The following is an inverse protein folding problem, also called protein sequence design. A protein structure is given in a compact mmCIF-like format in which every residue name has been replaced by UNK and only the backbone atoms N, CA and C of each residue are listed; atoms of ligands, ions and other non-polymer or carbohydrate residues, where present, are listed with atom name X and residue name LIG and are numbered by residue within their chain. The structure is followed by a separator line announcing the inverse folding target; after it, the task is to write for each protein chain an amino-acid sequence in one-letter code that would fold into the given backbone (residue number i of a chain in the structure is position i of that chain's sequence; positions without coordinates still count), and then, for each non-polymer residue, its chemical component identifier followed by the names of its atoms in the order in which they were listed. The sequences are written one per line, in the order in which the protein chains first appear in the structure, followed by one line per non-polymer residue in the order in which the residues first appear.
data_IF_141804226213
#
_entry.id   IF_141804226213
#
_cell.length_a   1.000
_cell.length_b   1.000
_cell.length_c   1.000
_cell.angle_alpha   90.00
_cell.angle_beta   90.00
_cell.angle_gamma   90.00
#
_symmetry.space_group_name_H-M   'P 1'
#
loop_
_entity.id
_entity.type
_entity.pdbx_description
1 polymer ?
#
# COMPACT_ATOMS: atom_id res chain seq x y z
N UNK A 1 16.08 -8.31 -4.54
CA UNK A 1 15.31 -8.21 -2.70
C UNK A 1 14.72 -9.89 -2.83
N UNK A 2 15.06 -10.35 -1.43
CA UNK A 2 13.96 -11.52 -1.10
C UNK A 2 12.73 -11.15 -0.87
N UNK A 3 11.77 -11.25 -1.48
CA UNK A 3 10.10 -10.79 -1.28
C UNK A 3 9.78 -11.64 0.14
N UNK A 4 9.59 -10.74 0.64
CA UNK A 4 9.11 -10.84 2.08
C UNK A 4 7.53 -11.08 1.64
N UNK A 5 7.35 -12.53 1.42
CA UNK A 5 6.22 -12.96 1.10
C UNK A 5 5.07 -12.68 2.67
N UNK A 6 3.90 -11.75 1.98
CA UNK A 6 2.81 -11.82 3.26
C UNK A 6 2.28 -12.96 3.54
N UNK A 7 2.51 -12.86 4.74
CA UNK A 7 1.47 -13.90 6.25
C UNK A 7 0.74 -14.48 6.05
N UNK A 8 0.60 -15.06 5.14
CA UNK A 8 -0.99 -15.90 4.31
C UNK A 8 -2.03 -16.27 5.85
N UNK A 9 -1.27 -17.37 6.36
CA UNK A 9 -1.46 -18.24 7.55
C UNK A 9 -1.76 -17.39 8.49
N UNK A 10 -1.35 -16.42 8.95
CA UNK A 10 -1.72 -15.75 9.56
C UNK A 10 -3.28 -14.74 9.60
N UNK A 11 -3.22 -14.28 8.60
CA UNK A 11 -3.73 -13.43 7.95
C UNK A 11 -4.91 -13.95 7.71
N UNK A 12 -5.17 -15.22 7.52
CA UNK A 12 -6.76 -16.26 7.77
C UNK A 12 -7.05 -16.85 9.33
N UNK A 13 -5.68 -16.89 9.92
CA UNK A 13 -6.65 -16.87 11.42
C UNK A 13 -6.62 -15.80 12.00
N UNK A 14 -6.44 -14.66 11.81
CA UNK A 14 -7.42 -13.24 11.98
C UNK A 14 -8.32 -12.95 11.07
N UNK A 15 -8.31 -13.13 9.86
CA UNK A 15 -9.60 -12.91 9.44
C UNK A 15 -10.82 -14.01 9.42
N UNK A 16 -10.51 -15.07 10.11
CA UNK A 16 -11.55 -15.90 10.24
C UNK A 16 -12.70 -15.58 11.43
N UNK A 17 -11.63 -14.87 12.56
CA UNK A 17 -12.47 -14.37 13.97
C UNK A 17 -12.70 -12.98 14.00
N UNK A 18 -12.29 -12.02 13.13
CA UNK A 18 -12.35 -10.34 13.24
C UNK A 18 -13.84 -10.41 12.35
N UNK A 19 -13.86 -11.31 10.94
CA UNK A 19 -15.03 -11.24 9.82
C UNK A 19 -16.36 -11.32 11.07
N UNK A 20 -16.41 -12.29 12.05
CA UNK A 20 -17.77 -12.73 12.50
C UNK A 20 -18.49 -11.69 13.52
N UNK A 21 -17.16 -10.56 13.88
CA UNK A 21 -17.89 -9.20 14.51
C UNK A 21 -17.14 -7.78 13.68
N UNK A 22 -17.06 -7.55 12.61
CA UNK A 22 -16.93 -6.35 11.69
C UNK A 22 -18.63 -6.51 10.93
N UNK A 23 -18.34 -5.01 10.71
CA UNK A 23 -19.30 -4.61 9.44
C UNK A 23 -18.53 -4.63 8.37
N UNK A 24 -19.88 -5.07 7.47
CA UNK A 24 -18.73 -5.43 5.76
C UNK A 24 -19.29 -4.34 5.23
N UNK A 25 -18.36 -4.23 4.35
CA UNK A 25 -18.31 -3.62 3.18
C UNK A 25 -18.19 -3.94 1.47
N UNK A 26 -18.68 -2.97 0.93
CA UNK A 26 -18.22 -3.59 -0.29
C UNK A 26 -18.81 -2.33 -0.68
N UNK A 27 -17.03 -1.85 -1.98
CA UNK A 27 -16.73 -0.60 -2.43
C UNK A 27 -16.42 -0.62 -3.42
N UNK A 28 -16.99 0.31 -4.83
CA UNK A 28 -16.63 0.54 -6.24
C UNK A 28 -15.44 0.82 -6.11
N UNK A 29 -14.42 0.87 -7.31
CA UNK A 29 -13.15 1.89 -7.32
C UNK A 29 -13.58 3.42 -7.30
N UNK A 30 -12.31 4.09 -6.60
CA UNK A 30 -12.38 5.77 -6.15
C UNK A 30 -12.98 5.83 -5.46
N UNK A 31 -14.13 5.06 -4.75
CA UNK A 31 -14.77 5.13 -3.14
C UNK A 31 -13.37 5.51 -1.59
N UNK A 32 -13.52 5.85 -0.73
CA UNK A 32 -13.52 6.12 0.12
C UNK A 32 -14.08 4.59 1.04
N UNK A 33 -12.88 3.64 1.28
CA UNK A 33 -12.84 2.33 2.28
C UNK A 33 -14.14 2.65 3.60
N UNK A 34 -13.17 3.63 3.94
CA UNK A 34 -14.40 4.07 5.53
C UNK A 34 -15.39 4.99 5.40
N UNK A 35 -16.37 4.70 5.91
CA UNK A 35 -17.34 5.56 6.41
C UNK A 35 -16.49 7.07 6.86
N UNK A 36 -17.62 8.21 6.12
CA UNK A 36 -16.89 10.06 6.62
C UNK A 36 -16.77 10.42 7.84
N UNK A 37 -17.58 9.69 9.26
CA UNK A 37 -17.33 9.36 10.97
C UNK A 37 -16.33 8.62 10.95
N UNK A 38 -15.69 7.73 10.24
CA UNK A 38 -14.85 6.53 10.96
C UNK A 38 -13.07 7.23 10.42
N UNK A 39 -12.69 6.58 11.51
CA UNK A 39 -10.84 7.50 11.03
C UNK A 39 -9.84 6.17 11.40
N UNK A 40 -9.28 6.11 10.03
CA UNK A 40 -8.05 4.88 10.58
C UNK A 40 -7.22 4.55 11.81
N UNK A 41 -7.80 5.62 12.96
CA UNK A 41 -7.31 5.85 14.44
C UNK A 41 -7.97 4.62 15.41
N UNK A 42 -9.54 4.83 15.17
CA UNK A 42 -10.31 4.47 15.55
C UNK A 42 -10.53 2.61 14.95
N UNK A 43 -10.25 2.42 13.82
CA UNK A 43 -11.41 0.95 13.67
C UNK A 43 -9.81 0.26 12.95
N UNK A 44 -9.78 -1.06 12.79
CA UNK A 44 -8.75 -1.96 11.77
C UNK A 44 -10.22 -2.28 10.70
N UNK A 45 -9.43 -2.07 9.70
CA UNK A 45 -9.67 -2.81 8.22
C UNK A 45 -9.55 -3.73 7.81
N UNK A 46 -10.15 -4.72 7.47
CA UNK A 46 -9.74 -5.73 7.05
C UNK A 46 -10.03 -5.95 5.19
N UNK A 47 -9.24 -6.12 3.84
CA UNK A 47 -9.94 -5.65 2.94
C UNK A 47 -9.67 -7.17 2.12
N UNK A 48 -10.73 -8.13 2.05
CA UNK A 48 -10.54 -9.35 1.31
C UNK A 48 -9.99 -9.71 -0.11
N UNK A 49 -10.64 -8.71 -1.10
CA UNK A 49 -10.46 -8.57 -2.24
C UNK A 49 -10.34 -7.32 -2.86
N UNK A 50 -9.56 -7.24 -3.63
CA UNK A 50 -9.50 -5.55 -4.37
C UNK A 50 -8.14 -5.03 -3.76
N UNK A 51 -7.88 -3.72 -4.22
CA UNK A 51 -6.85 -3.28 -4.57
C UNK A 51 -6.91 -1.84 -3.93
N UNK A 52 -5.87 -1.78 -2.87
CA UNK A 52 -6.54 -0.08 -2.29
C UNK A 52 -5.50 0.41 -2.00
N UNK A 53 -4.89 1.67 -2.66
CA UNK A 53 -4.16 2.88 -2.01
C UNK A 53 -4.19 3.52 -0.72
N UNK A 54 -3.42 3.65 0.02
CA UNK A 54 -3.24 4.50 1.77
C UNK A 54 -2.71 5.58 1.31
N UNK A 55 -3.72 6.75 1.90
CA UNK A 55 -2.74 7.99 1.91
C UNK A 55 -2.55 8.37 3.06
N UNK A 56 -1.53 9.30 3.17
CA UNK A 56 -1.14 9.75 4.65
C UNK A 56 -1.62 11.88 4.59
N UNK A 57 -2.70 11.97 5.18
CA UNK A 57 -3.22 12.99 5.10
C UNK A 57 -2.31 13.86 4.69
N UNK A 58 -1.21 14.10 6.27
CA UNK A 58 -0.36 15.21 6.30
C UNK A 58 0.87 15.15 4.84
N UNK A 59 0.68 16.12 4.24
CA UNK A 59 1.58 16.05 2.73
C UNK A 59 1.05 15.62 1.44
N UNK A 60 -0.09 15.00 1.98
CA UNK A 60 -0.61 14.25 0.68
C UNK A 60 0.31 13.04 0.13
N UNK A 61 0.55 12.42 0.59
CA UNK A 61 1.54 11.22 0.57
C UNK A 61 0.89 9.93 0.31
N UNK A 62 1.24 9.64 -1.01
CA UNK A 62 0.69 8.13 -1.51
C UNK A 62 1.85 7.18 -1.01
N UNK A 63 1.33 6.74 0.59
CA UNK A 63 2.33 5.65 1.30
C UNK A 63 2.39 4.36 -0.05
N UNK A 64 1.37 3.76 -0.46
CA UNK A 64 1.59 2.74 -0.87
C UNK A 64 0.23 2.24 -2.08
N UNK A 65 0.36 1.16 -2.79
CA UNK A 65 -0.84 0.26 -3.27
C UNK A 65 -0.41 -0.99 -2.41
N UNK A 66 -1.63 -1.48 -2.36
CA UNK A 66 -1.88 -2.79 -1.54
C UNK A 66 -3.03 -3.83 -1.72
N UNK A 67 -2.42 -5.04 -3.02
CA UNK A 67 -3.64 -6.08 -3.23
C UNK A 67 -3.73 -6.58 -2.12
N UNK A 68 -5.33 -7.04 -1.93
CA UNK A 68 -5.72 -8.53 -1.26
C UNK A 68 -4.70 -9.24 -1.06
N UNK A 69 -4.86 -10.42 0.37
CA UNK A 69 -5.70 -9.67 1.07
C UNK A 69 -4.81 -8.63 2.12
N UNK A 70 -5.20 -7.77 3.02
CA UNK A 70 -4.83 -6.76 3.82
C UNK A 70 -5.52 -6.37 5.21
N UNK A 71 -4.52 -6.11 5.94
CA UNK A 71 -5.25 -5.49 7.31
C UNK A 71 -4.62 -4.48 7.85
N UNK A 72 -5.34 -2.81 8.15
CA UNK A 72 -4.63 -2.02 8.27
C UNK A 72 -5.34 -1.47 9.87
N UNK A 73 -4.90 -0.75 10.58
CA UNK A 73 -5.27 -0.42 11.84
C UNK A 73 -4.98 -1.55 12.96
N UNK A 74 -4.35 -2.68 12.51
CA UNK A 74 -4.40 -4.03 13.89
C UNK A 74 -3.98 -3.26 15.03
N UNK A 75 -3.13 -2.62 15.19
CA UNK A 75 -2.28 -1.74 16.23
C UNK A 75 -3.40 -0.39 17.12
N UNK A 76 -4.19 -0.20 15.97
CA UNK A 76 -4.91 0.71 16.45
C UNK A 76 -5.62 1.19 17.91
N UNK A 77 -5.94 0.12 18.54
CA UNK A 77 -6.68 -0.03 19.64
C UNK A 77 -5.52 0.09 20.96
N UNK A 78 -4.25 -0.37 20.59
CA UNK A 78 -3.08 -0.45 21.60
C UNK A 78 -2.42 1.37 21.50
N UNK A 79 -2.29 1.46 20.70
CA UNK A 79 -1.32 2.66 20.70
C UNK A 79 -2.26 4.13 19.97
N UNK A 80 -2.12 4.92 20.01
CA UNK A 80 -3.04 6.08 19.60
C UNK A 80 -1.72 6.57 18.55
N UNK A 81 -2.34 6.26 16.86
CA UNK A 81 -1.65 6.70 15.88
C UNK A 81 -2.56 8.52 15.78
N UNK A 82 -0.79 9.10 15.52
CA UNK A 82 -1.00 10.50 15.60
C UNK A 82 -1.46 11.10 14.14
N UNK A 83 -1.00 10.20 13.07
CA UNK A 83 -1.24 10.45 11.96
C UNK A 83 -2.56 10.14 11.16
N UNK A 84 -3.47 10.54 10.61
CA UNK A 84 -4.45 10.49 9.77
C UNK A 84 -4.34 9.77 8.24
N UNK A 85 -4.59 8.49 8.25
CA UNK A 85 -4.21 7.75 6.74
C UNK A 85 -5.93 7.45 6.26
N UNK A 86 -5.91 7.62 4.91
CA UNK A 86 -6.78 7.17 3.98
C UNK A 86 -6.93 6.32 2.94
N UNK A 87 -7.68 5.19 3.54
CA UNK A 87 -7.55 4.29 2.10
C UNK A 87 -8.89 4.50 1.35
N UNK A 88 -8.41 4.18 0.29
CA UNK A 88 -8.99 4.77 -1.11
C UNK A 88 -8.99 3.43 -2.50
N UNK A 89 -10.37 2.72 -2.82
CA UNK A 89 -10.57 1.52 -3.56
C UNK A 89 -10.00 2.04 -4.93
N UNK A 90 -9.07 1.15 -5.48
CA UNK A 90 -8.32 1.24 -6.77
C UNK A 90 -9.10 0.20 -7.56
N UNK A 91 -9.16 -1.01 -7.29
CA UNK A 91 -10.37 -1.86 -7.81
C UNK A 91 -11.97 -1.87 -6.81
N UNK A 92 -12.87 -2.43 -7.71
CA UNK A 92 -14.18 -3.37 -6.29
C UNK A 92 -13.29 -3.62 -5.25
N UNK A 93 -13.91 -3.47 -4.27
CA UNK A 93 -12.92 -3.91 -2.81
C UNK A 93 -14.18 -4.53 -2.06
N UNK A 94 -13.94 -5.98 -1.28
CA UNK A 94 -14.68 -5.88 0.00
C UNK A 94 -13.74 -6.59 0.73
N UNK A 95 -14.85 -6.29 1.85
CA UNK A 95 -14.10 -6.75 3.54
C UNK A 95 -15.00 -6.23 4.24
N UNK A 96 -13.90 -5.86 5.41
CA UNK A 96 -14.85 -5.78 6.51
C UNK A 96 -14.12 -4.48 7.32
N UNK A 97 -14.63 -3.66 8.78
CA UNK A 97 -14.10 -3.00 9.58
C UNK A 97 -14.07 -3.10 10.95
N UNK A 98 -13.93 -2.96 11.79
CA UNK A 98 -14.59 -3.29 13.10
C UNK A 98 -13.94 -1.98 13.88
N UNK A 99 -14.52 -1.40 15.33
CA UNK A 99 -13.88 -0.68 16.24
C UNK A 99 -12.17 -1.13 16.58
N UNK A 100 -10.98 -0.61 16.58
CA UNK A 100 -9.96 -1.19 17.03
C UNK A 100 -9.72 -1.52 18.71
N UNK A 101 -10.86 -0.93 19.71
CA UNK A 101 -10.82 -2.04 20.88
C UNK A 101 -11.43 -3.09 20.71
N UNK A 102 -12.26 -3.18 19.94
CA UNK A 102 -13.01 -4.48 19.73
C UNK A 102 -12.04 -5.80 19.01
N UNK A 103 -11.04 -5.56 18.27
CA UNK A 103 -9.93 -5.85 17.70
C UNK A 103 -8.85 -6.72 18.60
N UNK A 104 -8.89 -5.57 19.55
CA UNK A 104 -7.65 -5.79 20.69
C UNK A 104 -7.92 -6.99 21.94
N UNK A 105 -10.01 -6.98 22.17
CA UNK A 105 -10.38 -8.28 22.65
C UNK A 105 -10.68 -9.30 22.10
N UNK A 106 -10.87 -9.43 20.98
CA UNK A 106 -10.65 -10.33 20.00
C UNK A 106 -9.36 -11.34 19.59
N UNK A 107 -8.31 -10.37 19.71
CA UNK A 107 -7.32 -11.23 19.61
C UNK A 107 -6.76 -11.80 20.96
N UNK A 108 -7.23 -10.74 21.95
CA UNK A 108 -6.97 -11.52 23.38
C UNK A 108 -7.78 -13.14 23.93
N UNK A 109 -9.16 -12.94 23.31
CA UNK A 109 -10.23 -13.91 23.55
C UNK A 109 -9.75 -15.02 22.54
N UNK A 110 -9.35 -15.20 21.53
CA UNK A 110 -9.20 -16.43 20.41
C UNK A 110 -7.41 -16.40 20.75
N UNK A 111 -6.16 -16.09 21.35
CA UNK A 111 -5.40 -16.11 21.36
C UNK A 111 -4.69 -15.75 20.09
N UNK A 112 -5.20 -14.90 19.43
CA UNK A 112 -4.35 -14.57 18.14
C UNK A 112 -3.01 -13.40 17.90
N UNK A 113 -2.51 -13.28 19.30
CA UNK A 113 -1.73 -12.25 19.30
C UNK A 113 0.05 -12.92 18.45
N UNK A 114 0.17 -14.00 18.68
CA UNK A 114 1.27 -14.30 17.51
C UNK A 114 1.12 -14.11 15.84
N UNK A 115 -0.45 -14.44 15.62
CA UNK A 115 -0.75 -14.03 14.39
C UNK A 115 -0.16 -12.09 13.99
N UNK A 116 -1.11 -11.66 14.86
CA UNK A 116 -1.28 -10.29 14.90
C UNK A 116 -0.10 -10.10 14.58
N UNK A 117 1.24 -10.40 15.63
CA UNK A 117 2.68 -10.35 15.46
C UNK A 117 3.40 -10.33 14.12
N UNK A 118 2.88 -11.51 13.49
CA UNK A 118 3.32 -11.55 12.03
C UNK A 118 3.28 -10.76 10.99
N UNK A 119 2.09 -10.58 11.29
CA UNK A 119 1.31 -9.62 10.12
C UNK A 119 1.49 -7.91 10.50
N UNK A 120 2.16 -7.77 11.18
CA UNK A 120 2.64 -6.37 12.31
C UNK A 120 4.05 -5.89 11.93
N UNK A 121 4.70 -7.45 11.95
CA UNK A 121 6.36 -7.62 11.52
C UNK A 121 6.39 -7.25 10.01
N UNK A 122 5.50 -8.10 9.50
CA UNK A 122 5.69 -8.15 8.31
C UNK A 122 5.19 -6.23 7.63
N UNK A 123 4.24 -6.06 8.13
CA UNK A 123 4.14 -4.34 8.14
C UNK A 123 5.32 -3.55 7.98
N UNK A 124 5.41 -3.61 9.01
CA UNK A 124 7.13 -2.81 9.59
C UNK A 124 7.80 -3.14 8.45
N UNK A 125 8.55 -4.56 8.02
CA UNK A 125 9.44 -4.80 7.00
C UNK A 125 8.61 -3.82 5.61
N UNK A 126 7.23 -3.60 5.28
CA UNK A 126 7.25 -3.00 4.30
C UNK A 126 7.58 -1.47 4.03
N UNK A 127 7.58 -0.90 5.76
CA UNK A 127 7.61 0.83 6.11
C UNK A 127 9.29 0.60 5.84
N UNK A 128 10.05 0.24 6.24
CA UNK A 128 11.59 -0.29 6.35
C UNK A 128 11.90 -0.02 4.90
N UNK A 129 11.49 -0.61 3.91
CA UNK A 129 11.87 -0.77 2.81
C UNK A 129 11.54 0.30 2.31
N UNK A 130 10.23 1.13 2.06
CA UNK A 130 9.94 2.01 1.91
C UNK A 130 11.19 3.66 2.36
N UNK A 131 11.25 3.23 3.21
CA UNK A 131 12.34 4.28 4.00
C UNK A 131 13.51 4.25 3.39
N UNK A 132 14.11 3.19 2.84
CA UNK A 132 15.35 2.66 2.44
C UNK A 132 15.30 3.03 0.75
N UNK A 133 14.08 3.08 0.18
CA UNK A 133 14.11 3.67 -0.85
C UNK A 133 13.28 4.91 -1.13
N UNK A 134 13.54 5.56 -0.12
CA UNK A 134 13.04 7.16 -0.63
C UNK A 134 13.76 8.32 0.22
N UNK A 135 14.09 7.73 1.90
CA UNK A 135 14.81 8.95 2.66
C UNK A 135 16.20 8.11 2.03
N UNK A 136 17.42 9.54 2.21
CA UNK A 136 18.86 9.53 1.91
C UNK A 136 19.04 9.50 0.65
N UNK A 137 18.04 9.20 -0.40
CA UNK A 137 18.59 8.78 -1.72
C UNK A 137 18.10 10.51 -2.80
N UNK A 138 18.72 10.11 -3.97
CA UNK A 138 18.90 11.01 -4.85
C UNK A 138 17.60 10.68 -5.71
N UNK A 139 16.86 11.47 -6.40
CA UNK A 139 15.82 11.83 -7.15
C UNK A 139 15.77 10.69 -8.09
N UNK A 140 16.99 10.31 -8.93
CA UNK A 140 17.02 9.47 -9.84
C UNK A 140 16.53 7.50 -8.94
N UNK A 141 17.45 7.80 -7.48
CA UNK A 141 17.36 6.23 -7.05
C UNK A 141 15.93 6.35 -6.54
N UNK A 142 15.36 7.12 -6.34
CA UNK A 142 13.83 7.34 -5.86
C UNK A 142 12.71 6.89 -7.14
N UNK A 143 13.17 7.19 -8.56
CA UNK A 143 12.32 7.13 -9.81
C UNK A 143 12.62 5.81 -9.73
N UNK A 144 14.20 5.10 -9.53
CA UNK A 144 14.33 4.00 -9.98
C UNK A 144 13.90 2.64 -9.55
N UNK A 145 14.23 2.64 -8.13
CA UNK A 145 13.36 1.91 -7.04
C UNK A 145 11.32 1.42 -7.16
N UNK A 146 10.86 2.92 -7.43
CA UNK A 146 9.55 2.88 -7.80
C UNK A 146 9.33 2.50 -9.37
N UNK A 147 9.85 2.38 -10.38
CA UNK A 147 10.10 1.71 -11.24
C UNK A 147 9.77 0.30 -11.19
N UNK A 148 10.88 0.06 -10.86
CA UNK A 148 11.34 -1.77 -10.46
C UNK A 148 10.35 -1.82 -9.43
N UNK A 149 9.80 -1.63 -8.35
CA UNK A 149 8.39 -2.07 -7.58
C UNK A 149 7.17 -2.24 -8.64
N UNK A 150 7.22 -1.29 -9.22
CA UNK A 150 5.52 -1.28 -10.04
C UNK A 150 6.17 -2.36 -11.75
N UNK A 151 7.05 -2.74 -11.82
CA UNK A 151 7.07 -3.76 -12.64
C UNK A 151 6.82 -5.04 -11.59
N UNK A 152 6.64 -5.23 -10.97
CA UNK A 152 6.09 -6.67 -9.66
C UNK A 152 4.98 -6.68 -10.26
N UNK A 153 4.13 -5.56 -10.02
CA UNK A 153 2.77 -5.32 -9.84
C UNK A 153 1.89 -6.52 -11.39
N UNK A 154 0.91 -6.72 -10.79
CA UNK A 154 0.13 -7.64 -11.93
C UNK A 154 -0.55 -6.75 -13.15
N UNK A 155 -0.21 -7.40 -14.09
CA UNK A 155 -0.61 -5.98 -15.75
C UNK A 155 -1.99 -5.34 -15.37
N UNK A 156 -3.01 -5.84 -15.02
CA UNK A 156 -3.74 -5.18 -14.72
C UNK A 156 -4.24 -3.69 -14.02
N UNK A 157 -3.02 -3.96 -13.30
CA UNK A 157 -2.86 -2.61 -11.65
C UNK A 157 -2.02 -1.63 -12.68
N UNK A 158 -1.07 -2.62 -13.16
CA UNK A 158 0.05 -1.64 -14.18
C UNK A 158 -0.60 -0.87 -15.01
N UNK A 159 -1.45 -1.75 -15.54
CA UNK A 159 -2.51 -0.75 -16.89
C UNK A 159 -2.96 0.42 -16.33
N UNK A 160 -3.31 0.30 -15.49
CA UNK A 160 -4.26 1.30 -14.38
C UNK A 160 -3.43 2.67 -14.26
N UNK A 161 -2.42 2.31 -13.23
CA UNK A 161 -2.07 3.51 -12.92
C UNK A 161 -0.79 4.30 -13.61
N UNK A 162 -0.91 5.99 -14.06
CA UNK A 162 0.08 6.32 -14.54
C UNK A 162 1.23 6.78 -13.74
N UNK A 163 2.36 6.43 -14.40
CA UNK A 163 3.98 6.59 -13.79
C UNK A 163 3.88 7.74 -13.27
N UNK A 164 3.79 8.33 -13.86
CA UNK A 164 4.51 10.04 -13.71
C UNK A 164 3.71 10.49 -12.22
N UNK A 165 2.12 10.36 -12.29
CA UNK A 165 1.37 11.10 -11.18
C UNK A 165 1.57 9.14 -9.95
N UNK A 166 1.61 8.62 -10.01
CA UNK A 166 2.40 7.65 -8.81
C UNK A 166 3.42 7.89 -8.43
N UNK A 167 4.67 7.90 -9.26
CA UNK A 167 6.06 8.66 -9.13
C UNK A 167 6.13 9.74 -7.99
N UNK A 168 5.15 11.26 -8.61
CA UNK A 168 4.94 12.12 -7.84
C UNK A 168 4.45 12.02 -6.49
N UNK A 169 3.33 11.39 -6.21
CA UNK A 169 2.27 11.25 -5.18
C UNK A 169 3.04 9.95 -4.01
N UNK A 170 4.14 9.10 -4.36
CA UNK A 170 4.96 8.56 -3.44
C UNK A 170 6.35 9.29 -2.85
N UNK A 171 6.59 10.30 -3.87
CA UNK A 171 7.99 10.93 -3.37
C UNK A 171 7.81 11.87 -3.67
N UNK A 172 7.18 12.72 -3.72
CA UNK A 172 6.83 14.32 -4.00
C UNK A 172 7.95 14.64 -4.83
N UNK A 173 8.75 14.03 -5.98
CA UNK A 173 9.43 15.00 -6.73
C UNK A 173 8.72 15.72 -7.80
N UNK A 174 9.31 16.72 -8.18
CA UNK A 174 8.11 17.63 -9.30
C UNK A 174 8.22 16.96 -10.86
N UNK A 175 6.73 17.32 -11.10
CA UNK A 175 7.02 16.40 -12.19
C UNK A 175 7.68 16.83 -13.55
N UNK A 176 8.24 17.47 -13.61
CA UNK A 176 9.51 18.20 -14.63
C UNK A 176 10.83 17.15 -14.48
N UNK A 177 11.33 17.13 -13.44
CA UNK A 177 12.55 15.91 -13.01
C UNK A 177 11.92 14.86 -13.11
N UNK A 178 11.00 14.67 -12.72
CA UNK A 178 9.94 12.98 -13.07
C UNK A 178 10.22 12.84 -15.06
N UNK A 179 9.69 12.98 -14.94
CA UNK A 179 9.07 13.98 -16.81
C UNK A 179 10.64 13.87 -17.48
N UNK A 180 11.72 14.54 -17.16
CA UNK A 180 13.19 14.34 -17.70
C UNK A 180 13.76 13.01 -17.47
N UNK A 181 13.56 12.50 -16.40
CA UNK A 181 13.89 11.23 -15.95
C UNK A 181 13.30 10.41 -16.78
N UNK A 182 12.20 10.01 -16.75
CA UNK A 182 11.60 9.22 -18.11
C UNK A 182 11.66 9.38 -19.05
N UNK A 183 11.82 10.34 -19.90
CA UNK A 183 12.16 11.04 -20.82
C UNK A 183 13.44 10.29 -21.14
N UNK A 184 14.45 10.74 -20.42
CA UNK A 184 15.82 9.86 -20.84
C UNK A 184 15.87 8.44 -20.87
N UNK A 185 15.33 7.71 -19.73
CA UNK A 185 15.31 6.38 -19.83
C UNK A 185 14.65 5.22 -21.32
N UNK A 186 13.20 6.20 -21.64
CA UNK A 186 12.89 5.57 -22.92
C UNK A 186 13.65 6.16 -23.87
N UNK A 187 14.38 7.34 -24.21
CA UNK A 187 15.00 7.22 -25.36
C UNK A 187 16.11 6.18 -25.14
N UNK A 188 17.08 5.76 -24.48
CA UNK A 188 17.98 4.77 -24.22
C UNK A 188 17.41 3.53 -23.92
N UNK A 189 16.00 3.09 -24.29
CA UNK A 189 15.16 2.23 -24.36
C UNK A 189 15.40 1.54 -23.29
N UNK A 190 15.62 1.79 -22.03
CA UNK A 190 15.25 1.22 -20.64
C UNK A 190 14.35 0.71 -20.32
N UNK A 191 13.24 1.51 -20.65
CA UNK A 191 11.56 1.09 -20.01
C UNK A 191 10.76 1.78 -21.33
N UNK A 192 9.80 0.96 -21.32
CA UNK A 192 8.64 0.70 -22.32
C UNK A 192 7.86 1.52 -22.08
N UNK A 193 7.03 2.59 -22.19
CA UNK A 193 6.12 3.06 -21.70
C UNK A 193 4.69 3.13 -22.72
N UNK A 194 3.44 3.27 -22.56
CA UNK A 194 2.38 3.29 -23.28
C UNK A 194 1.26 4.03 -22.71
N UNK A 195 0.97 5.19 -23.06
CA UNK A 195 -0.22 6.47 -23.02
C UNK A 195 -0.12 6.26 -21.19
N UNK A 196 1.25 6.69 -20.93
CA UNK A 196 1.24 7.16 -19.50
C UNK A 196 1.90 6.08 -18.60
N UNK A 197 1.59 4.72 -18.98
CA UNK A 197 1.75 3.10 -17.96
C UNK A 197 3.07 2.62 -18.39
N UNK A 198 3.62 1.68 -17.56
CA UNK A 198 4.80 1.40 -17.45
C UNK A 198 4.49 -0.04 -18.11
N UNK A 199 5.14 -0.78 -19.34
CA UNK A 199 4.72 -1.95 -19.97
C UNK A 199 6.22 -2.86 -19.18
N UNK A 200 7.06 -2.10 -19.85
CA UNK A 200 8.21 -2.97 -19.64
C UNK A 200 9.71 -2.58 -18.66
N UNK A 201 10.51 -2.91 -18.22
CA UNK A 201 11.71 -2.92 -17.92
C UNK A 201 12.83 -3.82 -18.83
N UNK A 202 13.61 -3.33 -19.31
CA UNK A 202 14.86 -4.12 -19.97
C UNK A 202 15.98 -4.26 -19.09
N UNK A 203 16.58 -2.73 -18.80
CA UNK A 203 17.77 -2.63 -17.96
C UNK A 203 17.28 -1.18 -17.23
N UNK A 204 17.73 -0.95 -15.71
CA UNK A 204 17.83 0.28 -14.99
C UNK A 204 19.22 0.69 -14.59
N UNK A 205 19.78 1.74 -15.50
CA UNK A 205 21.02 2.04 -14.79
C UNK A 205 21.57 2.07 -13.39
N UNK A 206 22.50 2.08 -13.17
CA UNK A 206 22.81 2.17 -11.27
C UNK A 206 22.79 3.46 -11.07
N UNK A 207 23.49 4.35 -11.55
CA UNK A 207 23.79 5.51 -11.59
C UNK A 207 23.05 6.01 -12.95
N UNK A 208 23.06 7.63 -12.55
CA UNK A 208 22.52 8.64 -13.34
C UNK A 208 23.46 10.27 -13.67
#
# INVERSE_FOLDING_TARGET
MPSSSKPLSAFLALDKKLSQIGTRFQITAGELILPAHYTMKDVTVVVQQGVVSLHRHEGHVLCGILQSPSIFGLAAGANAIRNDYTLVAESNCRGFYLPAKETLKCLERNQLWRDAFYWMTWQTRMLEMRDMQLIGTNHYYQIRSTLLMMIDWEDDIRAKIGVLNYIQQRTRISRSVIAEVLSALRKGDYIEMKKGKLVSITRLPTHY
#
